data_IF_279937872276
#
_entry.id   IF_279937872276
#
_cell.length_a   1.000
_cell.length_b   1.000
_cell.length_c   1.000
_cell.angle_alpha   90.00
_cell.angle_beta   90.00
_cell.angle_gamma   90.00
#
_symmetry.space_group_name_H-M   'P 1'
#
loop_
_entity.id
_entity.type
_entity.pdbx_description
1 polymer ?
#
# COMPACT_ATOMS: atom_id res chain seq x y z
N UNK A 1 -27.89 -12.84 5.44
CA UNK A 1 -27.34 -11.50 6.04
C UNK A 1 -26.51 -10.97 5.82
N UNK A 2 -26.39 -10.26 5.39
CA UNK A 2 -24.94 -9.72 4.53
C UNK A 2 -23.90 -8.74 5.45
N UNK A 3 -22.90 -9.77 6.01
CA UNK A 3 -22.12 -8.77 6.91
C UNK A 3 -21.35 -7.69 6.02
N UNK A 4 -22.02 -6.46 6.79
CA UNK A 4 -21.36 -5.47 6.42
C UNK A 4 -19.90 -5.77 6.47
N UNK A 5 -19.16 -5.85 5.86
CA UNK A 5 -17.43 -5.75 5.73
C UNK A 5 -16.99 -4.31 5.80
N UNK A 6 -17.57 -3.83 7.10
CA UNK A 6 -17.43 -2.40 7.66
C UNK A 6 -15.22 -2.27 7.33
N UNK A 7 -15.15 -1.28 6.79
CA UNK A 7 -13.34 -0.56 6.90
C UNK A 7 -13.50 -0.46 8.77
N UNK A 8 -12.82 -1.14 9.49
CA UNK A 8 -12.54 -0.78 10.80
C UNK A 8 -11.24 0.19 11.12
N UNK A 9 -11.00 1.26 11.81
CA UNK A 9 -9.54 1.35 12.27
C UNK A 9 -9.01 0.74 13.39
N UNK A 10 -7.88 0.08 12.53
CA UNK A 10 -6.96 -0.62 13.21
C UNK A 10 -6.02 -0.24 14.54
N UNK A 11 -6.43 -0.10 15.95
CA UNK A 11 -6.01 0.76 16.76
C UNK A 11 -4.52 -0.05 17.44
N UNK A 12 -3.99 -1.40 16.65
CA UNK A 12 -3.03 -1.92 16.88
C UNK A 12 -1.47 -1.53 16.31
N UNK A 13 -1.88 -0.58 15.59
CA UNK A 13 -0.37 0.18 15.07
C UNK A 13 0.24 1.09 15.90
N UNK A 14 1.61 1.00 15.90
CA UNK A 14 2.64 1.62 16.52
C UNK A 14 3.35 2.64 15.55
N UNK A 15 4.68 3.58 15.94
CA UNK A 15 5.08 4.72 15.47
C UNK A 15 5.61 4.32 14.37
N UNK A 16 6.44 3.12 14.77
CA UNK A 16 7.01 2.06 13.44
C UNK A 16 6.51 1.91 12.59
N UNK A 17 5.07 2.23 12.46
CA UNK A 17 4.84 1.40 11.00
C UNK A 17 4.24 2.73 10.15
N UNK A 18 4.69 3.78 10.85
CA UNK A 18 4.48 5.33 9.92
C UNK A 18 5.74 5.77 8.68
N UNK A 19 6.48 4.87 9.48
CA UNK A 19 8.05 4.81 8.33
C UNK A 19 8.26 3.42 7.33
N UNK A 20 7.31 2.80 7.18
CA UNK A 20 6.73 1.57 6.20
C UNK A 20 5.65 1.56 5.11
N UNK A 21 6.56 0.70 4.29
CA UNK A 21 5.47 0.62 3.15
C UNK A 21 4.42 -0.37 3.33
N UNK A 22 3.36 -0.40 3.37
CA UNK A 22 2.51 -1.51 3.48
C UNK A 22 2.70 -2.48 2.01
N UNK A 23 2.90 -3.47 2.01
CA UNK A 23 2.91 -4.51 0.47
C UNK A 23 2.14 -5.53 1.52
N UNK A 24 1.16 -6.36 0.11
CA UNK A 24 0.42 -7.67 0.77
C UNK A 24 0.83 -8.33 -0.24
N UNK A 25 0.77 -9.50 0.42
CA UNK A 25 1.39 -10.78 -0.22
C UNK A 25 0.20 -11.94 -0.49
N UNK A 26 -0.60 -12.03 -1.89
CA UNK A 26 -1.49 -13.06 -1.77
C UNK A 26 -1.80 -14.23 -2.60
N UNK A 27 -2.21 -15.55 -2.31
CA UNK A 27 -2.25 -16.29 -2.84
C UNK A 27 -3.42 -16.25 -4.20
N UNK A 28 -2.99 -16.87 -5.45
CA UNK A 28 -4.19 -16.67 -6.22
C UNK A 28 -4.24 -18.16 -7.14
N UNK A 29 -5.46 -18.72 -6.63
CA UNK A 29 -5.83 -20.34 -7.14
C UNK A 29 -5.54 -21.38 -6.18
N UNK A 30 -5.28 -22.28 -6.68
CA UNK A 30 -5.23 -23.36 -5.56
C UNK A 30 -3.57 -23.88 -5.56
N UNK A 31 -3.06 -23.15 -4.50
CA UNK A 31 -1.55 -23.04 -4.08
C UNK A 31 -1.77 -23.98 -2.10
N UNK A 32 -1.17 -24.59 -1.59
CA UNK A 32 -1.10 -25.23 -1.05
C UNK A 32 -0.24 -23.83 -0.02
N UNK A 33 -1.29 -24.04 1.43
CA UNK A 33 -1.03 -23.51 2.73
C UNK A 33 0.79 -23.26 2.81
N UNK A 34 1.19 -24.90 2.75
CA UNK A 34 2.90 -24.61 3.20
C UNK A 34 3.56 -24.02 2.20
N UNK A 35 3.11 -23.98 0.81
CA UNK A 35 3.76 -23.92 -0.26
C UNK A 35 4.15 -22.20 -0.18
N UNK A 36 2.55 -21.51 0.31
CA UNK A 36 2.39 -20.40 0.04
C UNK A 36 3.15 -19.41 1.14
N UNK A 37 3.49 -20.08 2.81
CA UNK A 37 3.70 -20.07 3.71
C UNK A 37 5.39 -20.18 3.16
N UNK A 38 5.99 -20.85 3.15
CA UNK A 38 7.67 -20.99 2.22
C UNK A 38 7.89 -19.76 1.76
N UNK A 39 7.29 -19.31 1.00
CA UNK A 39 7.67 -18.21 0.01
C UNK A 39 7.15 -16.63 0.64
N UNK A 40 6.41 -16.69 1.39
CA UNK A 40 5.78 -15.53 2.37
C UNK A 40 7.17 -15.78 2.80
N UNK A 41 7.87 -16.18 3.75
CA UNK A 41 8.87 -16.00 4.74
C UNK A 41 10.05 -16.12 3.94
N UNK A 42 10.07 -15.87 2.62
CA UNK A 42 11.28 -15.46 1.75
C UNK A 42 11.08 -14.21 1.36
N UNK A 43 9.98 -13.84 1.35
CA UNK A 43 9.44 -12.58 0.63
C UNK A 43 9.92 -11.43 1.71
N UNK A 44 9.22 -12.26 2.97
CA UNK A 44 9.35 -11.22 4.57
C UNK A 44 11.13 -10.99 4.90
N UNK A 45 11.84 -11.82 4.18
CA UNK A 45 13.55 -11.76 4.78
C UNK A 45 13.93 -10.74 4.00
N UNK A 46 13.45 -10.23 3.11
CA UNK A 46 13.68 -8.48 2.27
C UNK A 46 12.35 -7.46 2.92
N UNK A 47 13.12 -7.22 3.85
CA UNK A 47 12.31 -6.19 4.59
C UNK A 47 12.56 -4.77 4.95
N UNK A 48 13.94 -4.76 4.32
CA UNK A 48 14.40 -3.16 4.05
C UNK A 48 15.50 -2.94 2.86
N UNK A 49 15.51 -2.27 2.27
CA UNK A 49 16.28 -1.87 1.06
C UNK A 49 17.30 -0.65 1.05
N UNK A 50 18.26 -0.12 1.26
CA UNK A 50 19.41 1.05 1.45
C UNK A 50 19.17 1.19 -0.13
N UNK A 51 18.86 2.27 -0.18
CA UNK A 51 19.05 2.84 -2.14
C UNK A 51 20.78 3.39 -2.10
N UNK A 52 21.09 3.18 -3.54
CA UNK A 52 22.34 3.23 -3.80
C UNK A 52 22.45 5.24 -4.00
N UNK A 53 23.73 5.90 -3.45
CA UNK A 53 24.03 6.99 -3.11
C UNK A 53 22.58 7.77 -2.33
N UNK A 54 21.82 7.14 -1.93
CA UNK A 54 21.08 7.88 -0.85
C UNK A 54 21.62 7.27 0.90
N UNK A 55 21.64 7.90 1.95
CA UNK A 55 21.69 7.57 3.15
C UNK A 55 20.44 6.73 3.86
N UNK A 56 18.99 6.91 3.28
CA UNK A 56 17.88 6.04 2.80
C UNK A 56 17.50 5.11 3.03
N UNK A 57 17.05 4.32 3.67
CA UNK A 57 16.50 3.15 3.97
C UNK A 57 15.07 3.33 3.62
N UNK A 58 14.59 2.10 2.76
CA UNK A 58 12.77 1.62 2.60
C UNK A 58 12.49 0.36 3.36
N UNK A 59 11.81 0.18 4.29
CA UNK A 59 11.00 -0.20 5.17
C UNK A 59 9.89 -1.20 4.40
N UNK A 60 9.84 -2.17 4.47
CA UNK A 60 8.33 -3.08 4.16
C UNK A 60 7.86 -3.88 5.25
N UNK A 61 6.76 -3.93 5.04
CA UNK A 61 5.34 -4.36 6.15
C UNK A 61 4.99 -4.92 5.07
N UNK A 62 4.58 -6.62 5.14
CA UNK A 62 3.71 -7.35 4.27
C UNK A 62 3.22 -7.83 5.56
N UNK A 63 1.97 -7.99 4.43
CA UNK A 63 0.40 -8.53 4.74
C UNK A 63 0.06 -9.81 3.95
N UNK A 64 -0.46 -10.72 4.57
CA UNK A 64 -0.68 -11.81 3.97
C UNK A 64 -2.21 -11.87 3.82
N UNK A 65 -2.79 -11.50 5.56
CA UNK A 65 -4.51 -10.96 5.47
C UNK A 65 -4.26 -10.00 5.66
N UNK A 66 -4.96 -8.95 4.50
CA UNK A 66 -5.47 -7.71 4.25
C UNK A 66 -7.30 -7.65 4.04
N UNK A 67 -7.96 -7.16 4.85
CA UNK A 67 -9.69 -6.55 4.44
C UNK A 67 -9.13 -5.59 3.23
N UNK A 68 -9.29 -5.41 1.74
CA UNK A 68 -9.27 -4.92 1.22
C UNK A 68 -10.46 -3.26 1.26
N UNK A 69 -11.40 -3.52 1.60
CA UNK A 69 -11.94 -2.18 2.32
C UNK A 69 -11.12 -1.13 3.34
N UNK A 70 -10.14 -1.75 3.84
CA UNK A 70 -9.18 -0.69 4.75
C UNK A 70 -8.67 0.29 3.58
N UNK A 71 -8.32 -0.17 2.04
CA UNK A 71 -7.78 1.06 1.70
C UNK A 71 -8.48 2.33 1.53
N UNK A 72 -9.94 2.20 2.56
CA UNK A 72 -10.54 3.31 2.09
C UNK A 72 -9.93 4.43 3.07
N UNK A 73 -9.65 4.23 4.31
CA UNK A 73 -8.97 4.79 5.25
C UNK A 73 -7.60 5.37 4.88
N UNK A 74 -7.07 4.84 3.45
CA UNK A 74 -5.68 5.29 3.28
C UNK A 74 -5.29 6.77 2.79
N UNK A 75 -6.52 7.60 2.72
CA UNK A 75 -6.56 8.94 2.98
C UNK A 75 -6.26 9.61 3.94
N UNK A 76 -6.25 8.98 5.55
CA UNK A 76 -6.58 9.27 6.38
C UNK A 76 -4.77 8.92 7.11
N UNK A 77 -4.43 7.86 6.58
CA UNK A 77 -3.79 6.90 6.96
C UNK A 77 -2.65 6.40 6.34
N UNK A 78 -1.93 7.10 5.61
CA UNK A 78 -1.21 6.81 4.62
C UNK A 78 0.02 5.88 4.68
N UNK A 79 0.17 5.02 5.85
CA UNK A 79 1.00 4.19 5.93
C UNK A 79 0.17 2.63 5.91
N UNK A 80 -1.29 3.06 6.00
CA UNK A 80 -2.35 2.06 5.85
C UNK A 80 -2.80 1.58 4.22
N UNK A 81 -2.07 2.59 3.47
CA UNK A 81 -2.24 2.62 2.20
C UNK A 81 -1.33 1.23 1.41
N UNK A 82 -2.45 0.40 1.08
CA UNK A 82 -1.56 -1.26 0.14
C UNK A 82 -0.74 -0.20 -1.14
N UNK A 83 0.23 0.12 -1.19
CA UNK A 83 1.21 0.51 -2.31
C UNK A 83 1.99 -0.54 -3.39
N UNK A 84 1.54 -1.98 -2.55
CA UNK A 84 2.69 -2.76 -3.60
C UNK A 84 1.55 -3.83 -3.41
N UNK A 85 1.49 -4.61 -4.08
CA UNK A 85 1.08 -6.25 -4.31
C UNK A 85 1.82 -7.35 -4.90
N UNK A 86 2.36 -8.58 -4.24
CA UNK A 86 2.61 -9.66 -5.08
C UNK A 86 1.61 -10.93 -4.23
N UNK A 87 1.76 -11.88 -5.78
CA UNK A 87 0.99 -12.79 -6.18
C UNK A 87 1.42 -14.16 -6.48
N UNK A 88 1.32 -15.13 -5.44
CA UNK A 88 1.58 -16.38 -5.85
C UNK A 88 0.82 -17.39 -6.41
N UNK A 89 1.00 -18.09 -7.31
CA UNK A 89 0.02 -18.94 -7.92
C UNK A 89 1.01 -20.12 -8.57
N UNK A 90 -0.19 -21.23 -8.77
CA UNK A 90 0.57 -22.64 -9.22
C UNK A 90 -0.08 -22.37 -10.04
N UNK A 91 0.72 -22.83 -11.57
CA UNK A 91 0.21 -23.07 -13.01
C UNK A 91 1.04 -24.14 -13.38
N UNK A 92 0.88 -25.67 -13.65
CA UNK A 92 1.59 -26.25 -14.21
C UNK A 92 1.22 -26.54 -16.13
N UNK A 93 0.39 -25.61 -16.48
CA UNK A 93 -0.30 -25.82 -17.60
C UNK A 93 -0.56 -24.46 -19.09
N UNK A 94 0.81 -24.30 -19.76
CA UNK A 94 0.55 -23.28 -20.67
C UNK A 94 -1.16 -22.49 -21.02
N UNK A 95 -2.13 -23.84 -21.40
CA UNK A 95 -3.57 -23.47 -21.30
C UNK A 95 -4.13 -22.99 -20.21
N UNK A 96 -3.91 -22.87 -19.25
CA UNK A 96 -4.50 -22.54 -17.81
C UNK A 96 -3.38 -21.15 -17.49
N UNK A 97 -2.68 -20.53 -17.89
CA UNK A 97 -1.74 -19.13 -17.81
C UNK A 97 -2.87 -17.99 -17.87
N UNK A 98 -3.67 -18.02 -19.46
CA UNK A 98 -4.45 -16.55 -20.17
C UNK A 98 -5.26 -16.51 -18.25
N UNK A 99 -6.21 -18.14 -17.78
CA UNK A 99 -7.07 -17.26 -16.98
C UNK A 99 -6.30 -17.74 -15.92
N UNK A 100 -4.99 -17.70 -14.97
CA UNK A 100 -3.81 -17.49 -14.17
C UNK A 100 -3.77 -15.94 -14.07
N UNK A 101 -2.81 -15.62 -15.56
CA UNK A 101 -3.17 -14.26 -15.52
C UNK A 101 -3.94 -12.95 -15.45
N UNK A 102 -5.30 -13.27 -16.12
CA UNK A 102 -6.66 -12.74 -15.70
C UNK A 102 -6.92 -12.84 -13.77
N UNK A 103 -6.47 -13.90 -13.60
CA UNK A 103 -7.03 -13.98 -11.93
C UNK A 103 -5.97 -12.51 -11.16
N UNK A 104 -4.69 -12.52 -11.43
CA UNK A 104 -4.01 -11.65 -11.13
C UNK A 104 -4.30 -10.22 -11.18
N UNK A 105 -4.81 -9.70 -12.72
CA UNK A 105 -5.08 -8.72 -12.62
C UNK A 105 -6.64 -8.28 -12.05
N UNK A 106 -7.80 -9.26 -11.96
CA UNK A 106 -8.41 -9.23 -10.83
C UNK A 106 -8.19 -8.79 -9.98
N UNK A 107 -7.36 -9.11 -8.69
CA UNK A 107 -7.04 -9.01 -7.79
C UNK A 107 -6.24 -7.44 -7.86
N UNK A 108 -4.81 -7.39 -8.63
CA UNK A 108 -4.69 -5.76 -8.77
C UNK A 108 -6.08 -4.72 -8.62
N UNK A 109 -7.25 -4.96 -9.69
CA UNK A 109 -8.09 -4.12 -9.31
C UNK A 109 -8.70 -4.33 -7.87
N UNK A 110 -8.87 -4.98 -7.27
CA UNK A 110 -9.45 -5.12 -5.72
C UNK A 110 -8.26 -4.37 -4.93
N UNK A 111 -6.79 -3.92 -5.24
CA UNK A 111 -6.25 -2.72 -4.29
C UNK A 111 -6.43 -1.43 -5.21
N UNK A 112 -6.97 -1.43 -5.96
CA UNK A 112 -7.35 -0.29 -6.40
C UNK A 112 -5.85 0.86 -6.98
N UNK A 113 -6.11 1.76 -6.99
CA UNK A 113 -5.65 3.51 -7.79
C UNK A 113 -4.59 3.18 -6.62
N UNK A 114 -4.08 2.65 -5.71
CA UNK A 114 -3.29 2.91 -4.70
C UNK A 114 -2.21 2.19 -4.64
N UNK A 115 -2.07 0.86 -6.14
CA UNK A 115 -0.87 0.28 -5.89
C UNK A 115 0.20 1.23 -6.89
N UNK A 116 1.52 1.25 -6.25
CA UNK A 116 2.25 1.57 -7.73
C UNK A 116 3.07 0.22 -8.40
N UNK A 117 3.22 -0.79 -7.36
CA UNK A 117 3.80 -1.48 -8.38
C UNK A 117 2.82 -3.05 -7.70
N UNK A 118 3.02 -4.42 -9.16
CA UNK A 118 2.44 -5.30 -8.78
C UNK A 118 3.14 -6.37 -9.07
N UNK A 119 3.63 -7.33 -8.73
CA UNK A 119 4.12 -8.70 -9.23
C UNK A 119 3.43 -9.86 -9.04
N UNK A 120 3.68 -10.60 -9.82
CA UNK A 120 3.13 -12.63 -9.95
C UNK A 120 4.29 -13.50 -10.15
N UNK A 121 4.54 -14.08 -9.03
CA UNK A 121 5.52 -15.29 -8.93
C UNK A 121 4.32 -16.54 -9.65
N UNK A 122 4.89 -17.26 -10.00
CA UNK A 122 4.44 -18.49 -10.80
C UNK A 122 5.18 -19.90 -11.17
N UNK A 123 4.36 -20.83 -10.31
CA UNK A 123 4.98 -22.08 -9.47
C UNK A 123 4.69 -22.71 -11.07
N UNK A 124 5.60 -23.99 -11.60
CA UNK A 124 5.15 -25.13 -11.91
C UNK A 124 5.50 -24.68 -13.49
N UNK A 125 5.12 -23.52 -14.19
CA UNK A 125 4.90 -23.54 -15.54
C UNK A 125 6.79 -23.17 -16.08
N UNK A 126 6.80 -24.48 -17.32
CA UNK A 126 7.73 -23.59 -18.08
C UNK A 126 7.72 -23.91 -19.62
N UNK A 127 8.65 -23.99 -20.17
CA UNK A 127 8.33 -23.59 -21.57
C UNK A 127 8.14 -22.20 -22.10
N UNK A 128 7.52 -21.88 -23.68
CA UNK A 128 7.93 -21.00 -24.19
C UNK A 128 6.87 -19.38 -23.56
N UNK A 129 5.91 -19.48 -22.94
CA UNK A 129 5.05 -18.99 -22.41
C UNK A 129 6.01 -18.31 -21.05
N UNK A 130 6.82 -19.51 -20.11
CA UNK A 130 7.24 -18.82 -19.33
C UNK A 130 8.86 -18.16 -19.39
N UNK A 131 9.55 -18.15 -21.10
CA UNK A 131 10.60 -17.56 -21.11
C UNK A 131 10.17 -16.43 -22.29
N UNK A 132 8.89 -15.54 -22.17
CA UNK A 132 8.42 -14.53 -22.71
C UNK A 132 8.83 -13.58 -21.44
N UNK A 133 9.37 -12.35 -21.63
CA UNK A 133 9.70 -11.44 -20.62
C UNK A 133 8.56 -10.33 -20.52
N UNK A 134 8.39 -10.72 -19.08
CA UNK A 134 7.19 -9.50 -18.49
C UNK A 134 8.49 -9.20 -17.10
N UNK A 135 7.51 -7.52 -16.94
CA UNK A 135 8.67 -6.86 -15.84
C UNK A 135 7.70 -7.57 -14.26
N UNK A 136 6.69 -7.97 -14.22
CA UNK A 136 5.50 -8.18 -13.53
C UNK A 136 5.37 -9.51 -13.03
N UNK A 137 5.98 -10.13 -13.77
CA UNK A 137 6.05 -11.58 -13.47
C UNK A 137 7.11 -12.56 -13.69
N UNK A 138 7.20 -13.80 -12.51
CA UNK A 138 8.82 -14.16 -12.35
C UNK A 138 7.92 -15.62 -12.56
N UNK A 139 8.77 -16.23 -13.31
CA UNK A 139 8.09 -17.76 -13.29
C UNK A 139 9.19 -18.99 -12.96
N UNK A 140 8.73 -19.73 -12.08
CA UNK A 140 9.73 -20.73 -11.01
C UNK A 140 9.54 -22.24 -11.61
N UNK A 141 10.32 -23.03 -12.23
CA UNK A 141 9.86 -24.16 -12.05
C UNK A 141 9.47 -24.73 -10.79
N UNK A 142 9.38 -24.94 -9.50
CA UNK A 142 8.86 -25.22 -8.61
C UNK A 142 9.38 -24.37 -7.67
N UNK A 143 8.98 -24.52 -6.19
CA UNK A 143 9.03 -23.98 -4.89
C UNK A 143 10.74 -24.30 -4.27
N UNK A 144 11.36 -25.08 -4.64
CA UNK A 144 12.89 -25.54 -3.81
C UNK A 144 13.81 -24.52 -4.86
N UNK A 145 13.65 -24.79 -6.30
CA UNK A 145 13.79 -23.72 -7.27
C UNK A 145 13.66 -22.36 -7.59
N UNK A 146 13.86 -21.57 -6.53
CA UNK A 146 13.22 -20.53 -6.69
C UNK A 146 14.54 -19.29 -6.14
N UNK A 147 15.30 -19.52 -6.32
CA UNK A 147 16.77 -18.43 -6.00
C UNK A 147 16.55 -16.78 -5.98
N UNK A 148 16.29 -16.71 -6.97
CA UNK A 148 15.70 -15.12 -7.38
C UNK A 148 14.61 -14.74 -6.89
N UNK A 149 14.11 -15.36 -6.37
CA UNK A 149 12.57 -14.63 -5.12
C UNK A 149 13.20 -13.62 -4.38
N UNK A 150 14.26 -13.45 -3.50
CA UNK A 150 14.87 -12.39 -2.86
C UNK A 150 15.06 -11.07 -3.69
N UNK A 151 16.15 -11.47 -4.82
CA UNK A 151 16.72 -10.42 -6.17
C UNK A 151 15.30 -10.00 -6.26
N UNK A 152 14.04 -10.57 -6.74
CA UNK A 152 13.07 -10.17 -7.66
C UNK A 152 12.20 -8.98 -6.66
N UNK A 153 12.21 -9.55 -5.35
CA UNK A 153 11.85 -8.38 -4.06
C UNK A 153 12.43 -7.60 -3.91
N UNK A 154 13.86 -7.32 -4.52
CA UNK A 154 14.66 -5.99 -4.12
C UNK A 154 14.57 -5.00 -5.23
N UNK A 155 14.39 -5.40 -6.28
CA UNK A 155 14.27 -5.39 -7.93
C UNK A 155 12.86 -4.65 -7.63
N UNK A 156 11.47 -4.85 -6.35
CA UNK A 156 10.26 -4.79 -6.63
C UNK A 156 10.54 -3.57 -5.74
N UNK A 157 11.27 -3.62 -4.44
CA UNK A 157 11.34 -2.32 -3.58
C UNK A 157 11.75 -1.10 -3.90
N UNK A 158 12.56 -1.20 -5.37
CA UNK A 158 13.42 -0.63 -6.28
C UNK A 158 12.54 0.39 -6.86
N UNK A 159 11.67 -0.27 -7.57
CA UNK A 159 10.47 0.24 -8.75
C UNK A 159 9.54 1.01 -7.52
N UNK A 160 9.27 0.42 -6.12
CA UNK A 160 7.89 1.35 -5.41
C UNK A 160 9.38 2.77 -4.53
N UNK A 161 10.12 2.70 -4.62
CA UNK A 161 11.37 3.38 -4.04
C UNK A 161 11.10 4.97 -5.41
N UNK A 162 11.73 3.99 -6.59
CA UNK A 162 11.64 5.68 -7.69
C UNK A 162 10.09 6.48 -8.12
N UNK A 163 8.98 5.59 -8.12
CA UNK A 163 7.47 6.05 -8.01
C UNK A 163 7.62 6.74 -6.58
N UNK A 164 7.37 7.04 -5.53
CA UNK A 164 7.67 7.58 -4.70
C UNK A 164 8.75 8.77 -4.77
N UNK A 165 9.47 8.43 -4.67
CA UNK A 165 10.42 9.81 -4.69
C UNK A 165 10.35 10.45 -6.21
N UNK A 166 9.86 9.69 -7.17
CA UNK A 166 9.30 10.79 -8.45
C UNK A 166 8.32 11.83 -7.79
N UNK A 167 6.76 11.00 -7.54
CA UNK A 167 6.02 11.63 -6.73
C UNK A 167 6.56 13.41 -5.59
N UNK A 168 7.47 12.57 -4.40
CA UNK A 168 8.01 13.77 -3.95
C UNK A 168 8.75 14.61 -4.73
N UNK A 169 9.09 14.78 -5.69
CA UNK A 169 10.17 15.63 -6.91
C UNK A 169 9.07 16.25 -6.79
N UNK A 170 7.64 16.03 -7.62
CA UNK A 170 6.55 16.76 -7.97
C UNK A 170 6.34 18.06 -7.11
N UNK A 171 6.14 16.92 -6.12
CA UNK A 171 5.51 18.29 -4.85
C UNK A 171 6.33 19.18 -4.35
N UNK A 172 7.54 18.96 -4.58
CA UNK A 172 8.65 19.56 -3.98
C UNK A 172 8.62 21.08 -4.57
N UNK A 173 8.47 20.70 -6.06
CA UNK A 173 8.69 22.40 -6.91
C UNK A 173 7.20 22.51 -7.45
N UNK A 174 6.04 22.32 -6.55
CA UNK A 174 5.28 22.83 -6.86
C UNK A 174 4.98 23.92 -6.31
N UNK A 175 4.74 25.58 -6.54
CA UNK A 175 5.05 26.81 -5.63
C UNK A 175 3.71 26.92 -5.95
N UNK A 176 2.89 26.37 -5.77
CA UNK A 176 1.57 26.88 -5.32
C UNK A 176 0.82 26.36 -4.03
N UNK A 177 1.13 27.84 -3.66
CA UNK A 177 0.84 28.19 -1.98
C UNK A 177 -0.56 27.39 -1.50
N UNK A 178 -0.27 26.33 -0.85
CA UNK A 178 -1.30 26.37 0.94
C UNK A 178 -2.69 26.06 0.17
N UNK A 179 -2.86 25.16 -0.36
CA UNK A 179 -4.13 23.66 -0.14
C UNK A 179 -3.82 22.88 0.15
N UNK A 180 -3.63 22.82 1.42
CA UNK A 180 -3.35 20.99 1.97
C UNK A 180 -4.31 20.61 1.84
N UNK A 181 -4.66 19.31 0.93
CA UNK A 181 -5.79 18.35 0.88
C UNK A 181 -6.44 18.38 2.16
N UNK A 182 -7.89 18.63 3.00
CA UNK A 182 -8.26 18.08 3.39
C UNK A 182 -8.39 16.86 4.05
N UNK A 183 -8.12 15.68 4.67
CA UNK A 183 -8.53 14.27 4.37
C UNK A 183 -9.99 14.26 4.81
N UNK A 184 -10.52 13.56 4.17
CA UNK A 184 -12.30 12.96 4.16
C UNK A 184 -12.69 11.51 4.72
N UNK A 185 -12.99 11.34 5.65
CA UNK A 185 -13.19 9.76 6.09
C UNK A 185 -13.46 9.27 5.58
N UNK A 186 -14.27 7.91 5.34
CA UNK A 186 -14.69 7.12 4.53
C UNK A 186 -16.12 7.56 4.40
N UNK A 187 -16.65 7.58 5.44
CA UNK A 187 -18.57 7.85 5.28
C UNK A 187 -18.69 9.79 5.31
N UNK A 188 -17.39 11.05 5.13
CA UNK A 188 -18.02 11.83 5.12
C UNK A 188 -17.98 12.38 3.39
N UNK A 189 -19.21 13.21 3.22
CA UNK A 189 -19.83 13.39 1.98
C UNK A 189 -18.38 14.50 1.67
N UNK A 190 -18.13 14.42 0.53
CA UNK A 190 -16.94 15.45 -0.26
C UNK A 190 -17.25 16.79 -0.90
N UNK A 191 -18.63 16.87 -0.64
CA UNK A 191 -19.44 18.20 -0.59
C UNK A 191 -19.74 18.93 0.60
N UNK A 192 -19.29 18.44 1.68
CA UNK A 192 -19.20 19.26 2.92
C UNK A 192 -17.98 20.09 3.48
N UNK A 193 -16.77 19.48 2.58
CA UNK A 193 -15.42 20.32 2.49
C UNK A 193 -14.95 21.54 1.98
N UNK A 194 -15.83 22.24 2.83
CA UNK A 194 -15.54 23.78 2.10
C UNK A 194 -16.87 24.74 2.43
N UNK A 195 -17.51 24.34 3.64
CA UNK A 195 -18.34 25.98 3.67
C UNK A 195 -17.43 27.03 4.50
N UNK A 196 -17.78 28.04 3.86
CA UNK A 196 -17.08 29.13 4.43
C UNK A 196 -17.71 29.30 5.71
N UNK A 197 -17.48 29.70 7.31
CA UNK A 197 -18.09 29.84 8.32
C UNK A 197 -17.93 30.91 8.46
N UNK A 198 -17.95 32.38 7.96
CA UNK A 198 -17.88 33.70 7.49
C UNK A 198 -19.66 34.05 7.63
N UNK A 199 -20.25 33.85 8.35
CA UNK A 199 -21.60 34.45 8.95
C UNK A 199 -21.76 34.47 10.25
N UNK A 200 -21.81 35.18 11.09
CA UNK A 200 -22.20 35.94 11.85
C UNK A 200 -22.69 35.55 12.69
N UNK A 201 -23.20 35.87 14.38
CA UNK A 201 -22.97 35.02 15.39
C UNK A 201 -24.95 35.17 15.48
N UNK A 202 -25.40 34.36 15.63
CA UNK A 202 -27.05 34.00 15.63
C UNK A 202 -27.52 33.03 15.86
N UNK A 203 -27.78 31.78 16.73
CA UNK A 203 -28.24 30.57 17.12
C UNK A 203 -27.76 29.08 16.63
N UNK A 204 -27.21 28.44 16.96
CA UNK A 204 -26.98 27.25 17.00
C UNK A 204 -27.90 26.13 16.29
N UNK A 205 -27.89 25.69 15.18
CA UNK A 205 -28.81 24.47 14.65
C UNK A 205 -27.87 23.88 13.82
N UNK A 206 -27.15 22.69 15.42
CA UNK A 206 -26.61 21.78 14.64
C UNK A 206 -27.54 20.14 13.75
N UNK A 207 -27.26 19.90 12.79
CA UNK A 207 -27.20 18.45 12.52
C UNK A 207 -25.61 18.17 12.11
N UNK A 208 -24.77 18.42 12.99
CA UNK A 208 -23.72 17.41 12.82
C UNK A 208 -23.42 15.91 13.41
N UNK A 209 -23.43 15.15 12.73
CA UNK A 209 -23.63 13.55 13.17
C UNK A 209 -21.88 13.63 14.03
N UNK A 210 -21.93 13.97 15.43
CA UNK A 210 -20.92 13.84 16.17
C UNK A 210 -19.78 12.67 15.73
N UNK A 211 -18.63 12.95 15.02
CA UNK A 211 -17.67 11.86 14.88
C UNK A 211 -17.39 11.66 16.63
N UNK A 212 -17.26 10.34 16.93
CA UNK A 212 -16.91 9.51 18.09
C UNK A 212 -15.70 10.13 18.79
N UNK A 213 -15.84 10.58 19.70
CA UNK A 213 -14.50 11.30 20.38
C UNK A 213 -13.44 10.57 20.14
N UNK A 214 -13.31 9.28 20.05
CA UNK A 214 -12.21 8.46 19.88
C UNK A 214 -11.83 8.53 18.35
N UNK A 215 -13.06 8.97 17.27
CA UNK A 215 -12.46 9.45 15.89
C UNK A 215 -11.91 11.10 16.07
N UNK A 216 -12.57 11.28 16.69
CA UNK A 216 -11.77 13.09 16.78
C UNK A 216 -10.70 13.09 17.20
N UNK A 217 -10.19 12.10 17.97
CA UNK A 217 -8.75 11.74 19.27
C UNK A 217 -8.03 10.76 18.02
N UNK A 218 -8.64 10.04 16.63
CA UNK A 218 -7.73 9.44 16.31
C UNK A 218 -7.20 10.47 14.83
N UNK A 219 -8.16 11.41 14.98
CA UNK A 219 -7.95 12.07 13.07
C UNK A 219 -6.96 13.53 14.10
N UNK A 220 -6.84 13.72 15.40
CA UNK A 220 -6.07 14.39 15.94
C UNK A 220 -4.86 14.05 15.93
N UNK A 221 -4.63 12.77 16.90
CA UNK A 221 -3.78 11.76 16.62
C UNK A 221 -2.75 11.30 15.61
N UNK A 222 -3.88 11.08 14.66
CA UNK A 222 -3.17 11.07 12.92
C UNK A 222 -2.47 12.41 12.37
N UNK A 223 -2.95 13.96 12.61
CA UNK A 223 -2.98 14.84 12.34
C UNK A 223 -1.79 15.54 12.90
N UNK A 224 -1.70 15.06 13.94
CA UNK A 224 -0.49 15.49 15.07
C UNK A 224 0.62 14.57 14.55
N UNK A 225 0.70 12.83 14.34
CA UNK A 225 1.46 12.24 13.77
C UNK A 225 2.27 12.39 12.44
N UNK A 226 0.97 12.66 11.62
CA UNK A 226 1.42 12.91 9.99
C UNK A 226 2.35 14.68 9.96
N UNK A 227 1.30 15.44 10.30
CA UNK A 227 2.58 16.56 10.74
C UNK A 227 3.73 16.25 11.38
N UNK A 228 4.08 15.77 12.04
CA UNK A 228 5.74 15.20 12.66
C UNK A 228 5.88 14.44 12.07
N UNK A 229 5.70 13.92 10.96
CA UNK A 229 6.26 12.88 10.13
C UNK A 229 6.68 13.57 9.02
N UNK A 230 5.58 14.69 8.56
CA UNK A 230 5.96 15.36 7.46
C UNK A 230 7.01 16.39 7.69
N UNK A 231 6.96 16.96 9.16
CA UNK A 231 7.64 17.74 10.07
C UNK A 231 8.99 17.28 10.25
N UNK A 232 9.13 16.04 10.64
CA UNK A 232 10.34 15.08 10.86
C UNK A 232 10.73 14.83 9.48
N UNK A 233 10.35 14.59 8.20
CA UNK A 233 11.03 14.72 6.71
C UNK A 233 11.21 16.06 6.69
N UNK A 234 10.44 17.23 6.84
CA UNK A 234 11.06 18.40 6.69
C UNK A 234 11.68 19.20 7.79
N UNK A 235 12.01 18.94 8.40
CA UNK A 235 12.56 18.81 9.62
C UNK A 235 14.27 18.98 9.32
N UNK A 236 14.20 16.93 8.89
CA UNK A 236 15.66 16.69 8.84
C UNK A 236 16.00 16.81 7.21
N UNK A 237 15.11 17.19 6.56
CA UNK A 237 15.56 17.85 5.51
C UNK A 237 16.00 19.27 5.58
N UNK A 238 15.82 20.08 6.63
CA UNK A 238 16.16 21.70 6.65
C UNK A 238 17.74 21.49 7.41
N UNK A 239 18.55 20.70 7.93
CA UNK A 239 19.42 20.55 8.43
C UNK A 239 20.78 19.90 7.48
N UNK A 240 20.14 19.82 6.13
CA UNK A 240 21.86 19.76 5.41
C UNK A 240 21.28 20.72 3.89
N UNK A 241 21.22 22.14 4.51
CA UNK A 241 21.56 23.25 3.47
C UNK A 241 22.72 24.01 4.29
#
# INVERSE_FOLDING_TARGET
MEALRMSVPDYMQCAEDHQTLLVVVQAVGIVSEENFFRIYKRICSVSQLSVRDSQRALFIRYRHHYPPENNEWGDFQTHRKVVGLITITDCFSAKDWPQTFEKFHVQKEIYGSTLYDSRLFVFGLQGDVAEQPRPDVAFYPNYEDCDSVEKRIEDFIESLFIVLESKRLDRATDKSGDKIPLLCVPFEKKDFVGLDTDSRPGTPQVPGHFLSPELQEVRNTTQVHTLKYLHSLHSEMEQDL
#
